data_IF_136735537621
#
_entry.id   IF_136735537621
#
_cell.length_a   1.000
_cell.length_b   1.000
_cell.length_c   1.000
_cell.angle_alpha   90.00
_cell.angle_beta   90.00
_cell.angle_gamma   90.00
#
_symmetry.space_group_name_H-M   'P 1'
#
loop_
_entity.id
_entity.type
_entity.pdbx_description
1 polymer ?
#
# COMPACT_ATOMS: atom_id res chain seq x y z
N UNK A 1 14.21 -20.01 26.14
CA UNK A 1 14.25 -18.92 24.77
C UNK A 1 14.17 -19.64 23.42
N UNK A 2 12.78 -19.01 23.16
CA UNK A 2 12.47 -19.00 22.08
C UNK A 2 13.18 -18.21 21.09
N UNK A 3 13.19 -19.33 19.97
CA UNK A 3 14.62 -18.66 18.93
C UNK A 3 13.39 -18.42 17.95
N UNK A 4 13.44 -16.51 17.89
CA UNK A 4 11.95 -16.03 17.23
C UNK A 4 12.33 -15.89 15.97
N UNK A 5 10.70 -16.41 15.16
CA UNK A 5 11.28 -16.78 13.85
C UNK A 5 11.88 -15.73 13.00
N UNK A 6 12.98 -16.00 12.43
CA UNK A 6 13.51 -15.00 11.08
C UNK A 6 12.33 -14.36 10.58
N UNK A 7 12.33 -12.67 10.53
CA UNK A 7 11.80 -11.95 9.67
C UNK A 7 11.38 -12.08 8.26
N UNK A 8 12.58 -12.89 7.84
CA UNK A 8 12.50 -13.19 6.22
C UNK A 8 12.72 -14.34 5.85
N UNK A 9 12.69 -15.69 5.47
CA UNK A 9 13.13 -16.64 5.03
C UNK A 9 14.06 -16.36 3.75
N UNK A 10 15.11 -16.82 3.60
CA UNK A 10 15.37 -16.38 2.71
C UNK A 10 16.21 -17.32 1.94
N UNK A 11 15.48 -18.85 2.14
CA UNK A 11 15.12 -19.99 1.30
C UNK A 11 14.06 -20.36 0.30
N UNK A 12 13.13 -19.43 0.24
CA UNK A 12 11.90 -19.05 -0.32
C UNK A 12 12.50 -18.79 -1.79
N UNK A 13 12.11 -19.55 -2.81
CA UNK A 13 12.12 -19.02 -4.62
C UNK A 13 10.93 -18.26 -4.57
N UNK A 14 11.14 -17.52 -5.53
CA UNK A 14 10.06 -16.30 -5.96
C UNK A 14 9.68 -17.14 -7.66
N UNK A 15 9.80 -18.52 -7.74
CA UNK A 15 9.29 -19.05 -8.93
C UNK A 15 7.89 -19.65 -9.08
N UNK A 16 7.17 -19.31 -9.76
CA UNK A 16 5.84 -20.07 -9.57
C UNK A 16 5.11 -18.64 -8.79
N UNK A 17 5.27 -17.84 -8.07
CA UNK A 17 4.57 -17.13 -7.16
C UNK A 17 3.82 -16.30 -7.78
N UNK A 18 2.52 -15.94 -8.01
CA UNK A 18 1.95 -14.93 -8.24
C UNK A 18 1.54 -14.02 -7.40
N UNK A 19 1.89 -12.71 -7.43
CA UNK A 19 1.45 -11.38 -6.48
C UNK A 19 0.57 -11.22 -6.72
N UNK A 20 -0.57 -11.07 -7.44
CA UNK A 20 -1.81 -11.41 -7.79
C UNK A 20 -2.90 -11.87 -7.28
N UNK A 21 -2.59 -13.18 -6.48
CA UNK A 21 -2.91 -14.43 -5.60
C UNK A 21 -2.90 -13.61 -4.62
N UNK A 22 -4.75 -13.72 -4.04
CA UNK A 22 -4.80 -13.33 -2.79
C UNK A 22 -4.34 -14.07 -1.44
N UNK A 23 -4.20 -15.69 -1.75
CA UNK A 23 -3.51 -16.59 -0.48
C UNK A 23 -2.05 -15.76 -0.63
N UNK A 24 -1.37 -15.40 -1.43
CA UNK A 24 -0.27 -15.21 -1.28
C UNK A 24 -0.24 -13.95 -0.34
N UNK A 25 -1.05 -13.01 -0.10
CA UNK A 25 -0.97 -12.09 1.13
C UNK A 25 -1.92 -12.46 2.10
N UNK A 26 -2.30 -13.90 2.47
CA UNK A 26 -2.43 -14.32 3.56
C UNK A 26 -1.71 -15.15 4.43
N UNK A 27 -0.26 -15.13 3.27
CA UNK A 27 0.27 -16.10 3.94
C UNK A 27 1.41 -15.32 4.88
N UNK A 28 2.15 -16.28 5.79
CA UNK A 28 2.63 -15.88 6.98
C UNK A 28 4.05 -14.90 6.23
N UNK A 29 4.25 -13.74 7.44
CA UNK A 29 4.99 -12.69 6.65
C UNK A 29 6.54 -12.89 6.36
N UNK A 30 7.01 -13.90 6.96
CA UNK A 30 8.16 -14.61 6.81
C UNK A 30 8.58 -14.81 5.50
N UNK A 31 7.16 -15.73 5.30
CA UNK A 31 7.63 -16.24 3.52
C UNK A 31 6.94 -14.91 2.45
N UNK A 32 6.30 -13.94 2.80
CA UNK A 32 6.01 -13.15 2.21
C UNK A 32 7.30 -12.46 1.62
N UNK A 33 7.95 -11.91 2.61
CA UNK A 33 9.17 -11.19 2.41
C UNK A 33 10.64 -12.25 2.17
N UNK A 34 10.38 -13.35 2.16
CA UNK A 34 11.08 -14.50 1.83
C UNK A 34 11.10 -14.18 0.12
N UNK A 35 9.91 -14.30 -0.42
CA UNK A 35 9.58 -14.07 -2.39
C UNK A 35 10.01 -12.92 -2.31
N UNK A 36 9.73 -11.62 -1.84
CA UNK A 36 10.16 -10.09 -2.05
C UNK A 36 11.63 -10.38 -1.85
N UNK A 37 12.48 -10.96 -0.75
CA UNK A 37 14.24 -10.77 -1.25
C UNK A 37 14.13 -11.72 -2.52
N UNK A 38 13.82 -13.02 -2.76
CA UNK A 38 14.23 -13.50 -3.81
C UNK A 38 13.78 -12.82 -5.35
N UNK A 39 12.86 -12.31 -5.54
CA UNK A 39 12.41 -10.97 -6.43
C UNK A 39 13.56 -9.80 -6.73
N UNK A 40 13.87 -9.39 -5.36
CA UNK A 40 14.59 -8.53 -5.58
C UNK A 40 16.28 -9.28 -6.07
N UNK A 41 16.59 -10.01 -6.34
CA UNK A 41 18.01 -10.83 -6.84
C UNK A 41 17.73 -11.03 -8.27
N UNK A 42 16.49 -10.73 -8.62
CA UNK A 42 16.54 -11.17 -9.91
C UNK A 42 16.95 -9.74 -10.86
N UNK A 43 17.47 -9.94 -11.99
CA UNK A 43 17.84 -8.86 -13.37
C UNK A 43 16.82 -8.39 -13.90
N UNK A 44 15.44 -9.28 -14.09
CA UNK A 44 14.72 -8.66 -15.25
C UNK A 44 13.23 -8.36 -13.75
N UNK A 45 12.46 -7.35 -14.57
CA UNK A 45 11.13 -7.22 -13.91
C UNK A 45 10.18 -8.31 -13.83
N UNK A 46 10.00 -8.79 -12.96
CA UNK A 46 8.67 -9.89 -13.09
C UNK A 46 7.33 -8.88 -13.54
N UNK A 47 6.51 -9.33 -14.70
CA UNK A 47 5.31 -9.22 -14.89
C UNK A 47 4.20 -10.10 -14.52
N UNK A 48 3.62 -9.58 -13.40
CA UNK A 48 2.22 -10.74 -13.49
C UNK A 48 0.74 -9.69 -13.99
N UNK A 49 0.24 -11.08 -14.37
CA UNK A 49 -1.13 -10.55 -14.61
C UNK A 49 -1.95 -10.20 -13.58
N UNK A 50 -2.77 -9.54 -13.37
CA UNK A 50 -3.74 -9.12 -12.27
C UNK A 50 -4.69 -10.17 -12.22
N UNK A 51 -5.46 -9.87 -10.96
CA UNK A 51 -6.54 -10.57 -10.32
C UNK A 51 -7.78 -10.71 -11.08
N UNK A 52 -8.37 -11.56 -11.67
CA UNK A 52 -9.67 -12.08 -12.22
C UNK A 52 -10.51 -11.97 -11.21
N UNK A 53 -11.33 -10.78 -11.29
CA UNK A 53 -12.33 -10.68 -10.33
C UNK A 53 -13.84 -10.85 -10.34
N UNK A 54 -14.18 -12.23 -9.69
CA UNK A 54 -15.46 -12.69 -10.27
C UNK A 54 -16.56 -11.56 -10.21
N UNK A 55 -17.05 -11.87 -10.79
CA UNK A 55 -18.59 -11.04 -11.94
C UNK A 55 -17.93 -9.17 -11.10
N UNK A 56 -16.87 -8.93 -11.52
CA UNK A 56 -16.56 -7.31 -12.21
C UNK A 56 -17.01 -7.08 -13.29
N UNK A 57 -17.51 -5.69 -12.94
CA UNK A 57 -18.72 -5.08 -14.51
C UNK A 57 -17.26 -4.57 -14.99
N UNK A 58 -15.98 -4.55 -15.13
CA UNK A 58 -14.74 -4.40 -15.63
C UNK A 58 -14.11 -5.33 -15.92
N UNK A 59 -13.32 -5.08 -17.02
CA UNK A 59 -12.89 -6.60 -17.83
C UNK A 59 -11.53 -6.51 -16.94
N UNK A 60 -10.74 -7.79 -16.85
CA UNK A 60 -9.25 -7.95 -16.72
C UNK A 60 -8.51 -7.08 -17.08
N UNK A 61 -7.83 -5.64 -16.92
CA UNK A 61 -6.85 -5.31 -17.45
C UNK A 61 -5.71 -6.35 -17.94
N UNK A 62 -4.41 -5.65 -18.51
CA UNK A 62 -3.45 -6.57 -18.91
C UNK A 62 -2.38 -7.07 -18.23
N UNK A 63 -2.31 -6.41 -16.71
CA UNK A 63 -1.60 -6.80 -15.71
C UNK A 63 -0.44 -5.88 -15.40
N UNK A 64 0.85 -6.25 -14.61
CA UNK A 64 1.78 -5.14 -14.18
C UNK A 64 3.37 -5.64 -14.07
N UNK A 65 4.06 -5.20 -14.10
CA UNK A 65 5.54 -5.08 -13.41
C UNK A 65 5.44 -4.80 -12.04
N UNK A 66 6.09 -5.90 -11.32
CA UNK A 66 6.31 -5.57 -10.08
C UNK A 66 7.60 -4.94 -9.72
N UNK A 67 7.55 -3.54 -9.09
CA UNK A 67 9.17 -2.93 -8.68
C UNK A 67 9.41 -3.38 -7.11
N UNK A 68 10.28 -4.16 -7.58
CA UNK A 68 10.26 -4.95 -5.55
C UNK A 68 11.58 -4.10 -5.12
N UNK A 69 12.54 -4.03 -5.61
CA UNK A 69 13.61 -2.76 -4.99
C UNK A 69 13.25 -1.08 -4.78
N UNK A 70 14.22 -1.17 -4.06
CA UNK A 70 13.86 0.57 -3.64
C UNK A 70 14.14 1.40 -4.42
N UNK A 71 15.34 1.78 -5.48
CA UNK A 71 16.10 1.76 -6.53
C UNK A 71 14.67 2.09 -7.60
N UNK A 72 14.04 1.49 -7.78
CA UNK A 72 12.91 0.97 -8.93
C UNK A 72 12.05 2.09 -8.28
N UNK A 73 11.47 1.94 -7.24
CA UNK A 73 10.21 2.52 -6.79
C UNK A 73 10.64 3.86 -6.41
N UNK A 74 11.50 4.47 -6.00
CA UNK A 74 12.09 5.93 -5.97
C UNK A 74 12.27 6.57 -7.22
N UNK A 75 12.94 5.95 -8.55
CA UNK A 75 13.23 6.11 -9.38
C UNK A 75 11.31 6.56 -10.55
N UNK A 76 10.36 5.90 -10.52
CA UNK A 76 9.25 5.69 -10.83
C UNK A 76 8.43 6.98 -10.04
N UNK A 77 8.49 6.47 -8.84
CA UNK A 77 7.73 8.11 -8.03
C UNK A 77 8.17 9.16 -8.03
N UNK A 78 9.19 9.60 -8.51
CA UNK A 78 10.00 10.67 -9.00
C UNK A 78 10.00 10.96 -10.19
N UNK A 79 9.87 10.39 -11.37
CA UNK A 79 9.34 11.04 -12.93
C UNK A 79 8.15 10.59 -13.22
N UNK A 80 7.04 11.51 -12.20
CA UNK A 80 5.95 11.70 -12.55
C UNK A 80 5.60 12.18 -14.08
N UNK A 81 6.68 12.53 -15.15
CA UNK A 81 6.30 12.49 -16.73
C UNK A 81 6.51 11.32 -17.06
N UNK A 82 7.48 10.30 -17.43
CA UNK A 82 7.15 9.50 -17.61
C UNK A 82 6.49 8.05 -16.60
N UNK A 83 5.68 8.07 -15.64
CA UNK A 83 4.84 7.40 -15.09
C UNK A 83 3.70 8.01 -14.39
N UNK A 84 2.05 7.85 -15.41
CA UNK A 84 1.32 9.02 -14.71
C UNK A 84 0.53 8.39 -13.62
N UNK A 85 0.06 8.87 -12.81
CA UNK A 85 -1.13 8.13 -12.21
C UNK A 85 -2.43 9.22 -12.30
N UNK A 86 -3.00 10.05 -13.22
CA UNK A 86 -3.83 10.21 -13.84
C UNK A 86 -4.85 9.23 -14.44
N UNK A 87 -3.81 7.88 -14.99
CA UNK A 87 -4.52 6.40 -15.57
C UNK A 87 -4.65 5.62 -14.61
N UNK A 88 -4.54 5.74 -13.33
CA UNK A 88 -4.71 4.92 -12.41
C UNK A 88 -3.80 4.80 -11.37
N UNK A 89 -3.63 4.41 -10.11
CA UNK A 89 -3.36 4.42 -9.20
C UNK A 89 -3.12 3.06 -8.46
N UNK A 90 -4.49 2.27 -8.40
CA UNK A 90 -4.20 0.58 -8.01
C UNK A 90 -4.31 -0.56 -9.46
N UNK A 91 -3.53 -1.63 -8.99
CA UNK A 91 -3.57 -2.78 -10.22
C UNK A 91 -4.68 -2.93 -11.25
N UNK A 92 -5.97 -3.00 -10.43
CA UNK A 92 -6.99 -3.06 -10.82
C UNK A 92 -7.45 -1.85 -12.07
N UNK A 93 -7.69 -1.89 -13.11
CA UNK A 93 -8.67 -0.44 -13.85
C UNK A 93 -9.69 -0.35 -13.60
N UNK A 94 -9.48 0.98 -13.48
CA UNK A 94 -11.41 1.69 -13.42
C UNK A 94 -11.25 2.62 -14.56
N UNK A 95 -12.28 2.42 -14.97
CA UNK A 95 -12.75 3.45 -16.01
C UNK A 95 -12.08 4.91 -15.26
N UNK A 96 -11.38 5.37 -16.57
CA UNK A 96 -10.89 6.82 -15.99
C UNK A 96 -11.82 8.06 -15.42
N UNK A 97 -13.02 7.66 -15.14
CA UNK A 97 -14.12 8.79 -15.19
C UNK A 97 -14.36 8.23 -13.74
N UNK A 98 -14.21 6.89 -13.45
CA UNK A 98 -14.41 6.70 -11.95
C UNK A 98 -13.21 6.61 -11.25
N UNK A 99 -12.26 6.55 -11.80
CA UNK A 99 -11.04 6.79 -11.49
C UNK A 99 -10.73 8.55 -10.81
N UNK A 100 -11.16 9.26 -11.43
CA UNK A 100 -11.29 10.44 -11.56
C UNK A 100 -11.94 10.99 -10.58
N UNK A 101 -13.42 10.50 -10.45
CA UNK A 101 -14.14 10.23 -9.10
C UNK A 101 -13.92 10.01 -7.52
N UNK A 102 -13.13 8.87 -7.55
CA UNK A 102 -13.06 8.30 -6.83
C UNK A 102 -11.54 8.27 -6.31
N UNK A 103 -10.72 8.71 -6.54
CA UNK A 103 -9.34 9.00 -6.69
C UNK A 103 -8.94 10.13 -6.49
N UNK A 104 -9.45 11.20 -6.00
CA UNK A 104 -9.02 12.06 -5.14
C UNK A 104 -8.03 12.59 -6.00
N UNK A 105 -7.27 13.70 -5.58
CA UNK A 105 -5.95 13.88 -6.29
C UNK A 105 -4.92 12.57 -6.20
N UNK A 106 -4.91 11.85 -5.66
CA UNK A 106 -3.58 10.64 -5.30
C UNK A 106 -4.02 10.20 -7.26
N UNK A 107 -5.23 10.31 -8.28
CA UNK A 107 -5.15 9.40 -9.33
C UNK A 107 -5.39 11.07 -10.75
N UNK A 108 -4.08 11.89 -10.25
CA UNK A 108 -4.61 13.06 -10.64
C UNK A 108 -3.00 13.27 -11.14
N UNK A 109 -2.31 13.62 -12.94
CA UNK A 109 -0.97 14.50 -12.63
C UNK A 109 -1.38 15.79 -13.04
N UNK A 110 0.02 16.70 -13.07
CA UNK A 110 0.06 18.31 -13.57
C UNK A 110 -0.91 18.32 -14.65
N UNK A 111 -1.04 19.49 -14.59
CA UNK A 111 -0.87 20.75 -13.54
C UNK A 111 -2.07 20.68 -12.21
N UNK A 112 -3.04 19.79 -12.26
CA UNK A 112 -4.32 19.43 -11.59
C UNK A 112 -3.71 18.86 -10.63
N UNK A 113 -2.83 18.14 -10.40
CA UNK A 113 -2.27 17.45 -9.02
C UNK A 113 -1.50 18.85 -8.19
N UNK A 114 -0.50 19.40 -8.37
CA UNK A 114 0.05 20.00 -8.02
C UNK A 114 -0.94 21.96 -7.34
N UNK A 115 -1.98 21.65 -8.08
CA UNK A 115 -2.85 22.71 -7.72
C UNK A 115 -3.79 22.34 -6.83
N UNK A 116 -3.93 21.37 -6.76
CA UNK A 116 -4.69 20.15 -5.54
C UNK A 116 -3.76 20.60 -4.56
N UNK A 117 -2.77 20.02 -4.24
CA UNK A 117 -1.70 19.56 -3.70
C UNK A 117 -1.17 21.11 -2.84
N UNK A 118 -1.06 22.08 -3.46
CA UNK A 118 -0.65 23.70 -2.56
C UNK A 118 -2.04 24.21 -1.93
N UNK A 119 -2.91 23.44 -2.14
CA UNK A 119 -3.67 23.98 -0.75
C UNK A 119 -3.97 22.94 0.12
N UNK A 120 -4.12 22.24 0.02
CA UNK A 120 -4.22 20.78 1.22
C UNK A 120 -2.67 21.07 1.59
N UNK A 121 -2.01 21.50 1.34
CA UNK A 121 -0.45 21.14 1.81
C UNK A 121 -0.29 22.07 3.14
N UNK A 122 -0.68 23.48 3.00
CA UNK A 122 -1.32 24.38 4.12
C UNK A 122 -1.63 23.77 5.49
N UNK A 123 -2.70 22.76 5.18
CA UNK A 123 -2.84 21.90 6.36
C UNK A 123 -2.06 21.22 7.11
N UNK A 124 -1.38 20.90 6.24
CA UNK A 124 -0.51 19.84 7.26
C UNK A 124 1.22 19.89 7.40
N UNK A 125 1.54 21.34 7.59
CA UNK A 125 2.65 22.08 8.02
C UNK A 125 2.52 21.54 9.19
N UNK A 126 4.19 21.41 9.72
CA UNK A 126 4.55 21.01 10.81
C UNK A 126 3.84 22.15 11.95
N UNK A 127 3.27 22.84 12.14
CA UNK A 127 3.16 23.77 13.15
C UNK A 127 1.70 23.29 13.28
N UNK A 128 0.96 22.87 12.17
CA UNK A 128 -0.95 22.76 12.24
C UNK A 128 -0.95 21.25 12.49
N UNK A 129 0.40 20.36 12.33
CA UNK A 129 0.31 18.91 12.81
C UNK A 129 0.53 18.88 14.53
N UNK A 130 1.58 19.81 15.01
CA UNK A 130 1.39 19.73 16.21
C UNK A 130 0.32 20.60 17.11
N UNK A 131 -0.38 21.81 16.30
CA UNK A 131 -1.60 21.94 16.93
C UNK A 131 -2.33 20.93 17.24
N UNK A 132 -2.56 19.80 16.49
CA UNK A 132 -3.49 18.76 16.70
C UNK A 132 -3.12 17.67 17.58
N UNK A 133 -1.73 17.43 17.87
CA UNK A 133 -0.80 16.39 18.42
C UNK A 133 -1.55 16.04 20.29
N UNK A 134 -1.43 17.35 20.71
CA UNK A 134 -2.00 17.33 21.84
C UNK A 134 -3.87 16.42 21.98
N UNK A 135 -4.91 16.97 21.11
CA UNK A 135 -5.99 16.22 21.13
C UNK A 135 -5.76 15.22 20.61
N UNK A 136 -5.54 14.28 19.25
CA UNK A 136 -4.92 13.36 19.15
C UNK A 136 -4.09 12.16 20.30
N UNK A 137 -3.48 12.94 21.01
CA UNK A 137 -2.88 11.99 22.32
C UNK A 137 -4.11 12.10 23.44
N UNK A 138 -4.92 12.95 23.93
CA UNK A 138 -5.87 12.94 24.74
C UNK A 138 -7.18 11.96 24.31
N UNK A 139 -7.43 12.13 22.96
CA UNK A 139 -8.13 11.26 22.25
C UNK A 139 -7.66 9.37 22.41
N UNK A 140 -6.61 9.32 21.60
CA UNK A 140 -5.81 8.02 22.21
C UNK A 140 -5.89 7.48 23.39
N UNK A 141 -5.15 8.53 24.31
CA UNK A 141 -5.76 8.26 26.00
C UNK A 141 -6.97 7.67 26.36
N UNK A 142 -8.24 8.34 26.21
CA UNK A 142 -9.30 8.03 26.16
C UNK A 142 -9.68 6.77 25.62
N UNK A 143 -9.52 6.16 24.71
CA UNK A 143 -9.75 5.01 23.90
C UNK A 143 -8.86 3.64 24.55
N UNK A 144 -7.64 4.22 24.78
CA UNK A 144 -6.90 3.31 25.69
C UNK A 144 -7.70 3.03 27.10
N UNK A 145 -8.02 4.07 27.74
CA UNK A 145 -8.40 4.17 29.23
C UNK A 145 -10.05 3.09 29.30
N UNK A 146 -10.63 3.42 28.14
CA UNK A 146 -11.97 2.91 28.40
C UNK A 146 -11.87 1.09 27.87
N UNK A 147 -10.62 0.91 26.42
CA UNK A 147 -10.49 -0.42 26.15
C UNK A 147 -10.12 -1.24 27.83
N UNK A 148 -9.36 -0.75 28.70
CA UNK A 148 -8.73 -1.55 29.74
C UNK A 148 -10.05 -1.75 30.76
N UNK A 149 -10.65 -0.41 31.27
CA UNK A 149 -12.08 -0.57 31.85
C UNK A 149 -12.89 -1.16 31.50
N UNK A 150 -13.02 -1.89 30.26
CA UNK A 150 -14.12 -2.55 29.26
C UNK A 150 -13.53 -3.91 29.47
N UNK A 151 -12.75 -4.43 29.48
CA UNK A 151 -11.91 -5.40 29.04
C UNK A 151 -10.84 -5.53 30.07
N UNK A 152 -11.40 -5.39 31.40
CA UNK A 152 -10.30 -5.77 32.77
C UNK A 152 -9.12 -7.13 32.53
N UNK A 153 -9.88 -8.37 32.07
CA UNK A 153 -9.02 -9.36 31.24
C UNK A 153 -7.67 -9.50 30.20
N UNK A 154 -7.95 -7.58 30.09
CA UNK A 154 -6.95 -7.59 28.84
C UNK A 154 -7.03 -8.33 27.40
N UNK A 155 -8.43 -8.89 27.03
CA UNK A 155 -8.23 -10.07 26.23
C UNK A 155 -9.51 -9.00 25.22
N UNK A 156 -9.54 -8.58 23.97
CA UNK A 156 -10.80 -8.29 23.43
C UNK A 156 -10.23 -8.44 21.72
N UNK A 157 -11.02 -8.76 20.70
CA UNK A 157 -11.11 -8.88 19.40
C UNK A 157 -10.96 -7.55 18.82
N UNK A 158 -10.42 -7.27 17.49
CA UNK A 158 -10.22 -6.40 16.94
C UNK A 158 -11.57 -6.68 15.83
N UNK A 159 -12.33 -6.08 15.73
CA UNK A 159 -13.14 -6.24 14.47
C UNK A 159 -12.98 -5.34 13.33
#
# INVERSE_FOLDING_TARGET
MSQGTPLVDTSVSAEGVSLSNPEFWLAPRSYREGVFHALRQQDELPFYEEWDFIDSPFPKGPGYFALTRHEDVWHVSRNPQLFCSGQGSNIGDLPQEMAEFFGSMIAMDDPKHFRLRSIVSKGFTPKEVARIEGYVHDKARELVDSLIERFPEKECDFV
#
